data_IF_991664974610
#
_entry.id   IF_991664974610
#
_cell.length_a   1.000
_cell.length_b   1.000
_cell.length_c   1.000
_cell.angle_alpha   90.00
_cell.angle_beta   90.00
_cell.angle_gamma   90.00
#
_symmetry.space_group_name_H-M   'P 1'
#
loop_
_entity.id
_entity.type
_entity.pdbx_description
1 polymer ?
#
# COMPACT_ATOMS: atom_id res chain seq x y z
N UNK A 1 -2.01 -19.39 -7.66
CA UNK A 1 -0.81 -18.16 -7.38
C UNK A 1 0.58 -18.73 -7.48
N UNK A 2 1.47 -18.48 -8.29
CA UNK A 2 2.42 -18.45 -8.33
C UNK A 2 3.11 -17.45 -7.84
N UNK A 3 4.17 -17.49 -7.14
CA UNK A 3 4.93 -16.87 -6.08
C UNK A 3 6.11 -16.75 -6.47
N UNK A 4 7.29 -15.62 -6.73
CA UNK A 4 8.59 -16.04 -7.64
C UNK A 4 9.16 -16.84 -6.67
N UNK A 5 10.38 -17.49 -6.27
CA UNK A 5 11.08 -17.84 -5.22
C UNK A 5 11.91 -16.87 -4.46
N UNK A 6 11.37 -16.85 -2.88
CA UNK A 6 11.63 -16.31 -2.15
C UNK A 6 10.70 -14.84 -1.63
N UNK A 7 10.16 -14.76 -2.56
CA UNK A 7 8.32 -13.72 -2.39
C UNK A 7 7.58 -14.27 -1.36
N UNK A 8 6.90 -13.62 -0.90
CA UNK A 8 5.81 -14.51 0.20
C UNK A 8 5.20 -13.17 -0.07
N UNK A 9 3.86 -14.07 -0.34
CA UNK A 9 2.21 -13.62 -0.93
C UNK A 9 1.75 -12.65 0.71
N UNK A 10 1.55 -11.41 0.30
CA UNK A 10 0.40 -10.43 1.48
C UNK A 10 -1.19 -11.51 1.70
N UNK A 11 -1.75 -11.33 3.35
CA UNK A 11 -2.66 -11.83 3.46
C UNK A 11 -3.70 -11.80 2.61
N UNK A 12 -4.69 -12.03 1.82
CA UNK A 12 -6.06 -11.53 0.81
C UNK A 12 -6.54 -9.84 1.62
N UNK A 13 -7.46 -9.14 0.76
CA UNK A 13 -7.64 -8.32 1.35
C UNK A 13 -9.04 -8.24 0.54
N UNK A 14 -10.26 -8.19 1.61
CA UNK A 14 -11.28 -7.80 0.73
C UNK A 14 -11.53 -7.03 0.23
N UNK A 15 -11.96 -7.02 -1.41
CA UNK A 15 -12.29 -5.54 -2.10
C UNK A 15 -13.50 -4.48 -1.69
N UNK A 16 -13.32 -4.29 -0.36
CA UNK A 16 -14.60 -3.65 -0.41
C UNK A 16 -14.38 -1.78 -0.05
N UNK A 17 -14.66 -1.79 -1.22
CA UNK A 17 -14.23 -0.26 -1.57
C UNK A 17 -13.72 -0.02 -3.37
N UNK A 18 -13.57 1.26 -3.30
CA UNK A 18 -12.90 1.79 -4.70
C UNK A 18 -11.29 1.94 -5.03
N UNK A 19 -11.05 1.98 -4.21
CA UNK A 19 -9.52 2.48 -3.95
C UNK A 19 -8.40 1.36 -3.40
N UNK A 20 -7.39 1.55 -3.66
CA UNK A 20 -6.61 0.35 -3.50
C UNK A 20 -5.05 1.41 -2.62
N UNK A 21 -4.91 0.97 -1.64
CA UNK A 21 -3.84 1.72 -0.61
C UNK A 21 -2.68 0.28 -0.62
N UNK A 22 -1.29 0.63 -0.56
CA UNK A 22 0.06 -0.01 -0.63
C UNK A 22 0.67 0.59 0.02
N UNK A 23 1.47 -0.07 0.41
CA UNK A 23 3.04 0.76 1.40
C UNK A 23 4.45 -0.02 1.56
N UNK A 24 5.27 0.39 1.53
CA UNK A 24 6.16 -0.07 0.75
C UNK A 24 7.45 -0.30 2.20
N UNK A 25 8.38 -1.24 1.97
CA UNK A 25 9.67 -0.90 3.62
C UNK A 25 10.36 -0.06 3.24
N UNK A 26 10.61 1.28 2.48
CA UNK A 26 11.41 2.10 1.77
C UNK A 26 10.41 3.51 2.41
N UNK A 27 9.65 3.17 3.30
CA UNK A 27 8.51 4.06 4.08
C UNK A 27 7.38 5.23 2.53
N UNK A 28 7.86 4.49 1.65
CA UNK A 28 6.72 5.07 0.83
C UNK A 28 4.85 4.07 0.43
N UNK A 29 4.45 5.28 0.62
CA UNK A 29 2.55 4.58 0.17
C UNK A 29 2.44 4.57 -1.10
N UNK A 30 1.11 4.34 -1.90
CA UNK A 30 0.71 4.91 -2.87
C UNK A 30 -0.70 4.04 -3.11
N UNK A 31 -1.76 4.82 -3.56
CA UNK A 31 -3.13 5.10 -3.68
C UNK A 31 -3.81 5.32 -5.16
N UNK A 32 -4.48 4.23 -5.42
CA UNK A 32 -5.02 4.20 -6.66
C UNK A 32 -6.45 3.76 -7.03
N UNK A 33 -7.19 3.72 -8.01
CA UNK A 33 -8.15 3.43 -8.08
C UNK A 33 -8.49 1.60 -8.14
N UNK A 34 -9.05 0.74 -7.39
CA UNK A 34 -9.29 -0.62 -7.99
C UNK A 34 -9.37 -0.77 -9.37
N UNK A 35 -10.06 -0.22 -9.94
CA UNK A 35 -10.39 -0.58 -11.59
C UNK A 35 -8.83 -0.37 -12.23
N UNK A 36 -7.86 0.21 -11.78
CA UNK A 36 -6.59 -0.10 -12.44
C UNK A 36 -5.85 -1.71 -12.21
N UNK A 37 -6.79 -2.20 -10.96
CA UNK A 37 -6.54 -3.83 -10.65
C UNK A 37 -7.31 -4.44 -11.74
N UNK A 38 -6.60 -5.33 -13.00
CA UNK A 38 -7.89 -5.80 -13.49
C UNK A 38 -8.10 -7.36 -13.25
N UNK A 39 -9.37 -8.18 -12.74
CA UNK A 39 -9.36 -9.50 -12.63
C UNK A 39 -8.67 -10.39 -13.55
N UNK A 40 -8.06 -11.16 -12.75
CA UNK A 40 -7.06 -12.25 -13.13
C UNK A 40 -7.63 -13.47 -13.11
N UNK A 41 -7.50 -14.55 -14.03
CA UNK A 41 -7.64 -15.89 -13.97
C UNK A 41 -6.65 -16.40 -13.54
N UNK A 42 -5.46 -16.23 -12.63
CA UNK A 42 -4.54 -16.89 -12.10
C UNK A 42 -3.00 -16.29 -12.56
N UNK A 43 -1.71 -16.55 -12.50
CA UNK A 43 -0.77 -16.03 -12.83
C UNK A 43 -0.14 -15.57 -11.78
N UNK A 44 1.13 -14.36 -11.71
CA UNK A 44 2.05 -13.43 -11.69
C UNK A 44 0.90 -12.14 -10.83
N UNK A 45 -0.66 -11.76 -11.49
CA UNK A 45 -1.04 -10.82 -11.19
C UNK A 45 -0.05 -9.69 -11.80
N UNK A 46 -0.99 -8.43 -11.50
CA UNK A 46 -0.40 -6.80 -12.25
C UNK A 46 0.74 -5.91 -10.90
N UNK A 47 1.59 -5.52 -11.32
CA UNK A 47 2.20 -4.79 -10.42
C UNK A 47 1.42 -3.42 -9.75
N UNK A 48 1.65 -3.64 -8.15
CA UNK A 48 0.67 -2.26 -7.58
C UNK A 48 1.86 -1.37 -7.34
N UNK A 49 2.77 -1.36 -6.88
CA UNK A 49 3.77 -0.20 -6.57
C UNK A 49 5.43 -0.73 -7.27
N UNK A 50 5.86 0.46 -7.56
CA UNK A 50 7.66 -0.09 -8.04
C UNK A 50 8.29 -0.02 -6.83
N UNK A 51 8.84 -1.37 -7.13
CA UNK A 51 10.36 -1.17 -5.55
C UNK A 51 11.43 -1.45 -6.17
N UNK A 52 12.30 -0.78 -5.56
CA UNK A 52 13.95 -1.09 -6.30
C UNK A 52 14.51 -1.70 -5.82
N UNK A 53 15.67 -2.16 -6.00
CA UNK A 53 16.09 -3.86 -5.40
C UNK A 53 15.83 -3.59 -3.81
N UNK A 54 15.75 -4.67 -3.33
CA UNK A 54 16.09 -5.23 -1.70
C UNK A 54 14.47 -4.74 -1.21
N UNK A 55 13.54 -3.69 -1.82
CA UNK A 55 12.46 -3.15 -1.27
C UNK A 55 11.67 -4.14 -1.19
N UNK A 56 10.52 -4.25 -0.40
CA UNK A 56 9.75 -5.60 -0.29
C UNK A 56 7.95 -3.94 -0.32
N UNK A 57 6.89 -4.90 -0.66
CA UNK A 57 5.32 -4.50 -0.07
C UNK A 57 5.23 -5.10 1.01
N UNK A 58 4.41 -4.26 1.97
CA UNK A 58 4.47 -4.36 3.33
C UNK A 58 3.02 -4.70 4.02
N UNK A 59 2.22 -3.70 3.01
CA UNK A 59 0.82 -3.21 3.80
C UNK A 59 0.24 -3.23 2.03
N UNK A 60 -1.22 -3.54 2.54
CA UNK A 60 -1.83 -3.31 1.20
C UNK A 60 -3.30 -3.64 1.77
N UNK A 61 -4.12 -2.55 1.42
CA UNK A 61 -5.88 -2.55 1.94
C UNK A 61 -6.40 -2.17 0.38
N UNK A 62 -7.95 -2.40 0.27
CA UNK A 62 -8.77 -1.64 -0.19
C UNK A 62 -9.90 -1.01 0.52
N UNK A 63 -10.29 0.26 0.30
CA UNK A 63 -11.08 1.72 0.89
C UNK A 63 -11.94 1.91 0.18
N UNK A 64 -12.84 2.80 0.40
CA UNK A 64 -13.82 3.48 0.09
C UNK A 64 -12.87 4.78 -0.61
N UNK A 65 -11.87 5.14 -0.16
CA UNK A 65 -11.22 6.58 -0.91
C UNK A 65 -11.42 7.63 0.13
N UNK A 66 -11.82 7.81 1.23
CA UNK A 66 -12.03 8.61 2.47
C UNK A 66 -11.12 9.07 3.19
N UNK A 67 -11.10 7.70 4.23
CA UNK A 67 -10.21 7.45 5.28
C UNK A 67 -9.45 6.40 5.11
N UNK A 68 -7.71 6.57 4.93
CA UNK A 68 -7.07 5.53 5.61
C UNK A 68 -5.47 5.40 6.95
N UNK A 69 -6.20 4.92 7.89
CA UNK A 69 -5.47 4.38 8.89
C UNK A 69 -4.51 3.86 8.22
N UNK A 70 -3.32 4.14 9.06
CA UNK A 70 -1.69 3.92 8.46
C UNK A 70 -1.42 3.48 10.15
N UNK A 71 -0.71 2.08 10.28
CA UNK A 71 -0.64 1.92 11.71
C UNK A 71 1.72 1.65 11.10
N UNK A 72 2.64 1.78 12.07
CA UNK A 72 3.84 1.42 11.60
C UNK A 72 4.57 2.45 12.47
N UNK A 73 5.91 2.55 12.09
CA UNK A 73 7.29 3.27 13.10
C UNK A 73 8.14 3.66 11.82
N UNK A 74 8.59 4.99 12.66
CA UNK A 74 9.92 5.60 11.74
C UNK A 74 11.22 5.20 12.28
N UNK A 75 12.30 5.10 12.25
CA UNK A 75 13.45 4.55 12.18
C UNK A 75 13.85 4.89 13.78
N UNK A 76 13.89 4.43 14.86
CA UNK A 76 14.66 4.49 15.95
C UNK A 76 13.14 4.73 17.04
N UNK A 77 11.87 4.64 16.48
CA UNK A 77 10.85 5.75 16.66
C UNK A 77 9.80 4.46 17.77
N UNK A 78 8.96 4.55 18.96
CA UNK A 78 8.54 3.38 18.93
C UNK A 78 7.05 3.50 17.71
N UNK A 79 6.27 2.68 17.72
CA UNK A 79 4.93 2.26 16.62
C UNK A 79 4.04 3.49 17.04
N UNK A 80 3.23 4.06 15.70
CA UNK A 80 2.61 4.78 15.75
C UNK A 80 0.94 4.68 14.71
N UNK A 81 0.32 5.42 15.04
CA UNK A 81 -1.13 5.59 13.98
C UNK A 81 -0.76 7.39 13.21
N UNK A 82 -1.57 7.15 12.19
CA UNK A 82 -1.88 8.50 11.54
C UNK A 82 -2.69 7.94 10.19
N UNK A 83 -4.00 9.00 10.49
CA UNK A 83 -5.05 8.70 9.88
C UNK A 83 -4.72 9.99 8.48
N UNK A 84 -5.09 9.41 7.58
CA UNK A 84 -5.28 9.85 6.40
C UNK A 84 -6.54 10.41 5.23
N UNK A 85 -6.97 11.82 5.04
CA UNK A 85 -7.64 11.66 4.82
C UNK A 85 -7.94 13.53 3.99
N UNK A 86 -8.67 13.52 3.38
CA UNK A 86 -8.58 14.90 2.12
C UNK A 86 -7.20 15.07 1.48
N UNK A 87 -6.93 16.28 1.47
CA UNK A 87 -5.54 16.65 0.98
C UNK A 87 -4.38 16.02 1.41
N UNK A 88 -4.30 15.26 3.19
CA UNK A 88 -3.06 14.13 3.27
C UNK A 88 -3.21 13.17 2.43
N UNK A 89 -4.22 12.29 2.12
CA UNK A 89 -4.80 11.38 1.18
C UNK A 89 -4.07 12.13 -0.08
N UNK A 90 -4.53 13.22 -0.69
CA UNK A 90 -4.33 12.94 -2.75
C UNK A 90 -2.61 13.29 -2.59
N UNK A 91 -2.10 13.15 -1.64
CA UNK A 91 -0.32 13.30 -2.25
C UNK A 91 -0.29 11.84 -2.28
N UNK A 92 -0.79 10.71 -1.75
CA UNK A 92 -0.65 9.57 -2.54
C UNK A 92 -1.33 9.19 -3.58
N UNK A 93 -2.25 9.39 -4.09
CA UNK A 93 -3.32 9.36 -5.37
C UNK A 93 -2.27 9.30 -6.65
N UNK A 94 -1.75 8.60 -7.07
CA UNK A 94 -0.67 8.29 -8.28
C UNK A 94 -0.99 7.07 -8.61
N UNK A 95 -1.27 7.08 -9.81
CA UNK A 95 -1.40 5.62 -10.93
C UNK A 95 -0.36 4.56 -10.12
N UNK A 96 -1.21 3.28 -9.99
CA UNK A 96 -0.94 2.20 -10.08
C UNK A 96 1.12 1.88 -10.63
N UNK A 97 2.29 1.10 -10.17
CA UNK A 97 3.30 1.05 -10.76
C UNK A 97 4.13 2.13 -10.71
N UNK A 98 3.78 2.96 -9.68
CA UNK A 98 4.52 3.83 -9.56
C UNK A 98 5.32 4.11 -8.15
N UNK A 99 6.35 5.03 -7.79
CA UNK A 99 7.10 4.41 -6.74
C UNK A 99 6.55 5.12 -5.77
N UNK A 100 5.41 5.92 -5.47
CA UNK A 100 5.12 6.00 -4.51
C UNK A 100 5.15 7.61 -3.64
N UNK A 101 4.60 8.16 -2.80
CA UNK A 101 4.95 9.19 -1.75
C UNK A 101 5.40 8.96 -0.85
N UNK A 102 6.45 9.47 0.41
CA UNK A 102 7.09 8.95 1.14
C UNK A 102 6.24 9.68 2.46
N UNK A 103 5.65 8.30 3.33
CA UNK A 103 4.96 8.44 4.40
C UNK A 103 5.52 10.27 5.19
N UNK A 104 4.60 10.06 6.24
CA UNK A 104 4.69 11.32 7.00
C UNK A 104 5.62 11.13 8.14
N UNK A 105 6.52 11.74 8.84
CA UNK A 105 7.31 11.18 9.98
C UNK A 105 8.07 10.12 9.56
N UNK A 106 8.52 9.94 8.20
CA UNK A 106 9.60 8.59 7.44
C UNK A 106 9.28 7.84 8.20
N UNK A 107 7.93 7.31 8.36
CA UNK A 107 7.35 6.23 8.79
C UNK A 107 7.17 4.66 7.87
N UNK A 108 7.31 3.75 8.35
CA UNK A 108 7.57 2.63 7.54
C UNK A 108 6.18 2.12 8.50
N UNK A 109 4.65 1.68 7.36
CA UNK A 109 3.97 1.33 7.26
C UNK A 109 4.02 -0.74 7.62
N UNK A 110 3.31 -0.74 8.53
CA UNK A 110 3.24 -2.20 8.69
C UNK A 110 1.75 -2.43 8.80
N UNK A 111 1.04 -1.78 8.93
CA UNK A 111 -0.57 -2.36 8.57
C UNK A 111 -0.84 -1.03 8.16
N UNK A 112 -2.03 -1.41 7.41
CA UNK A 112 -3.42 0.09 6.51
C UNK A 112 -4.46 -0.80 7.04
N UNK A 113 -5.77 0.00 7.48
CA UNK A 113 -7.17 -0.14 7.39
C UNK A 113 -7.86 1.36 7.39
N UNK A 114 -9.13 0.19 7.00
CA UNK A 114 -10.42 1.34 7.30
C UNK A 114 -10.78 1.40 8.28
N UNK A 115 -11.24 2.66 8.91
CA UNK A 115 -12.09 2.67 10.40
C UNK A 115 -13.27 2.25 10.47
#
# INVERSE_FOLDING_TARGET
MAVEDGQIPLPPVPTTGDWVAVAASNGKALVFPLEEVKDGTGGKGVQLIKLDAGEKMMALTVFDGQTLMVEGAGKGKRSGRLKLSGENLERYRIHRAKKGSLLEKEMVASRLWTD
#
